data_IF_863493642914
#
_entry.id   IF_863493642914
#
_cell.length_a   1.000
_cell.length_b   1.000
_cell.length_c   1.000
_cell.angle_alpha   90.00
_cell.angle_beta   90.00
_cell.angle_gamma   90.00
#
_symmetry.space_group_name_H-M   'P 1'
#
loop_
_entity.id
_entity.type
_entity.pdbx_description
1 polymer ?
#
# COMPACT_ATOMS: atom_id res chain seq x y z
N UNK A 1 23.79 -33.95 -12.76
CA UNK A 1 22.53 -32.77 -11.50
C UNK A 1 23.03 -31.64 -11.48
N UNK A 2 24.42 -31.47 -10.47
CA UNK A 2 24.67 -30.47 -9.41
C UNK A 2 24.74 -29.36 -10.24
N UNK A 3 25.86 -29.95 -11.38
CA UNK A 3 26.89 -29.12 -12.29
C UNK A 3 25.95 -28.07 -12.82
N UNK A 4 24.26 -28.87 -13.83
CA UNK A 4 23.62 -27.76 -14.32
C UNK A 4 22.98 -26.77 -13.33
N UNK A 5 22.53 -26.70 -12.32
CA UNK A 5 22.40 -26.11 -11.38
C UNK A 5 22.91 -25.10 -10.56
N UNK A 6 24.62 -25.13 -10.56
CA UNK A 6 25.19 -24.15 -10.85
C UNK A 6 25.42 -23.32 -11.50
N UNK A 7 25.74 -23.86 -13.09
CA UNK A 7 25.55 -23.05 -14.27
C UNK A 7 24.38 -22.28 -14.55
N UNK A 8 23.23 -22.62 -13.79
CA UNK A 8 22.10 -22.23 -14.28
C UNK A 8 21.88 -21.61 -13.35
N UNK A 9 22.65 -21.25 -11.96
CA UNK A 9 22.82 -20.53 -10.76
C UNK A 9 23.68 -19.18 -11.00
N UNK A 10 24.63 -19.21 -11.61
CA UNK A 10 25.37 -18.14 -12.42
C UNK A 10 25.10 -17.72 -13.41
N UNK A 11 23.87 -18.76 -14.40
CA UNK A 11 23.34 -17.47 -15.42
C UNK A 11 22.78 -16.44 -15.15
N UNK A 12 21.53 -17.34 -14.09
CA UNK A 12 20.66 -16.32 -13.11
C UNK A 12 21.16 -14.75 -12.45
N UNK A 13 22.60 -15.03 -12.06
CA UNK A 13 23.47 -14.17 -11.54
C UNK A 13 23.95 -13.10 -12.22
N UNK A 14 24.32 -13.58 -13.88
CA UNK A 14 25.08 -12.71 -14.64
C UNK A 14 23.78 -11.90 -15.36
N UNK A 15 22.28 -12.46 -15.69
CA UNK A 15 21.18 -11.76 -15.77
C UNK A 15 20.86 -11.09 -15.22
N UNK A 16 20.61 -10.75 -13.71
CA UNK A 16 20.68 -9.54 -12.86
C UNK A 16 21.09 -8.62 -12.62
N UNK A 17 22.40 -8.43 -13.93
CA UNK A 17 23.35 -7.17 -13.79
C UNK A 17 24.24 -6.41 -13.10
N UNK A 18 24.08 -7.52 -11.97
CA UNK A 18 24.94 -6.49 -10.65
C UNK A 18 26.04 -6.09 -10.83
N UNK A 19 26.77 -7.21 -11.87
CA UNK A 19 27.73 -6.55 -11.59
C UNK A 19 28.31 -5.77 -13.16
N UNK A 20 27.22 -5.23 -13.82
CA UNK A 20 27.09 -4.08 -15.11
C UNK A 20 27.14 -3.01 -14.35
N UNK A 21 28.32 -1.35 -14.52
CA UNK A 21 28.47 -0.64 -14.26
C UNK A 21 27.22 0.18 -14.77
N UNK A 22 26.59 0.09 -15.54
CA UNK A 22 25.06 0.23 -16.24
C UNK A 22 24.37 0.14 -15.06
N UNK A 23 23.79 -1.23 -14.45
CA UNK A 23 22.75 -1.46 -14.05
C UNK A 23 22.07 -0.15 -13.57
N UNK A 24 20.94 0.06 -13.27
CA UNK A 24 20.28 1.64 -12.50
C UNK A 24 20.49 1.21 -11.43
N UNK A 25 21.40 2.15 -10.92
CA UNK A 25 20.94 2.28 -9.14
C UNK A 25 18.95 2.49 -9.06
N UNK A 26 18.80 1.56 -8.20
CA UNK A 26 17.49 1.49 -7.49
C UNK A 26 17.34 2.94 -7.05
N UNK A 27 18.30 3.01 -6.17
CA UNK A 27 18.12 4.84 -5.61
C UNK A 27 19.48 5.96 -6.15
N UNK A 28 19.08 6.85 -6.83
CA UNK A 28 19.97 7.66 -7.37
C UNK A 28 19.95 9.09 -6.19
N UNK A 29 21.14 9.08 -5.74
CA UNK A 29 21.08 10.38 -4.57
C UNK A 29 21.71 11.69 -5.48
N UNK A 30 21.16 12.57 -5.84
CA UNK A 30 21.97 13.88 -6.76
C UNK A 30 21.82 15.34 -5.87
N UNK A 31 22.71 15.70 -5.45
CA UNK A 31 23.35 17.07 -4.83
C UNK A 31 23.10 17.97 -5.76
N UNK A 32 22.00 19.39 -5.56
CA UNK A 32 22.16 19.77 -6.45
C UNK A 32 22.62 21.21 -5.72
N UNK A 33 23.53 22.45 -6.66
CA UNK A 33 24.42 22.94 -6.21
C UNK A 33 24.06 24.39 -5.37
N UNK A 34 22.21 24.23 -5.45
CA UNK A 34 21.52 25.21 -4.23
C UNK A 34 21.74 24.63 -2.79
N UNK A 35 22.22 23.09 -2.52
CA UNK A 35 22.53 22.15 -1.59
C UNK A 35 21.14 21.50 -1.34
N UNK A 36 19.38 21.15 -1.78
CA UNK A 36 19.03 20.39 -2.21
C UNK A 36 19.65 19.23 -2.71
N UNK A 37 18.72 17.94 -1.70
CA UNK A 37 19.55 16.52 -2.21
C UNK A 37 17.96 16.12 -2.52
N UNK A 38 17.61 15.51 -3.89
CA UNK A 38 17.14 14.81 -4.59
C UNK A 38 17.67 13.41 -5.05
N UNK A 39 17.01 12.66 -4.26
CA UNK A 39 16.90 11.13 -4.27
C UNK A 39 15.40 10.79 -5.25
N UNK A 40 16.05 9.75 -6.15
CA UNK A 40 15.22 9.35 -7.60
C UNK A 40 15.53 7.73 -7.28
N UNK A 41 13.98 7.04 -7.03
CA UNK A 41 13.64 5.64 -6.48
C UNK A 41 12.71 4.67 -7.96
N UNK A 42 13.82 4.14 -8.90
CA UNK A 42 13.50 3.57 -10.04
C UNK A 42 13.44 4.57 -11.07
N UNK A 43 14.58 5.94 -11.03
CA UNK A 43 14.41 6.89 -11.64
C UNK A 43 13.63 7.29 -11.67
N UNK A 44 12.59 7.61 -10.99
CA UNK A 44 11.54 8.95 -10.51
C UNK A 44 12.11 9.51 -9.39
N UNK A 45 12.03 10.91 -9.69
CA UNK A 45 12.73 11.58 -8.98
C UNK A 45 11.57 11.93 -7.49
N UNK A 46 11.84 11.84 -6.80
CA UNK A 46 11.44 11.50 -5.31
C UNK A 46 11.32 13.08 -4.40
N UNK A 47 10.52 13.81 -5.32
CA UNK A 47 10.64 15.07 -4.08
C UNK A 47 9.66 15.04 -2.99
N UNK A 48 10.34 15.94 -1.66
CA UNK A 48 10.00 15.62 -0.79
C UNK A 48 8.12 16.14 -0.26
N UNK A 49 7.50 16.79 -1.14
CA UNK A 49 6.30 17.42 -1.13
C UNK A 49 5.32 16.14 -2.05
N UNK A 50 6.05 14.93 -2.65
CA UNK A 50 5.51 14.02 -3.64
C UNK A 50 4.73 13.26 -2.38
N UNK A 51 5.84 12.89 -1.60
CA UNK A 51 5.92 11.61 -0.21
C UNK A 51 4.53 12.42 1.28
N UNK A 52 4.82 13.43 1.17
CA UNK A 52 3.70 13.92 2.28
C UNK A 52 1.91 13.78 1.49
N UNK A 53 1.83 13.94 0.36
CA UNK A 53 0.65 13.92 -0.34
C UNK A 53 0.34 12.58 -0.40
N UNK A 54 1.39 11.68 -0.83
CA UNK A 54 0.81 9.93 -0.71
C UNK A 54 0.34 9.52 0.63
N UNK A 55 1.15 10.45 1.83
CA UNK A 55 1.14 10.02 2.91
C UNK A 55 -0.77 10.00 3.42
N UNK A 56 -0.81 11.18 3.17
CA UNK A 56 -2.53 11.77 3.58
C UNK A 56 -3.29 10.69 2.50
N UNK A 57 -2.89 10.56 1.01
CA UNK A 57 -3.85 9.73 0.76
C UNK A 57 -4.13 8.38 1.34
N UNK A 58 -2.80 7.80 2.19
CA UNK A 58 -2.93 6.64 2.65
C UNK A 58 -3.92 6.54 4.24
N UNK A 59 -3.55 7.80 4.53
CA UNK A 59 -4.43 7.95 5.39
C UNK A 59 -5.80 8.17 5.64
N UNK A 60 -6.26 8.91 4.40
CA UNK A 60 -7.64 9.21 4.20
C UNK A 60 -8.45 7.76 4.24
N UNK A 61 -7.25 6.57 3.30
CA UNK A 61 -8.17 5.80 3.01
C UNK A 61 -7.89 4.54 3.73
N UNK A 62 -7.43 4.54 5.37
CA UNK A 62 -7.53 3.78 6.50
C UNK A 62 -8.47 4.71 7.06
N UNK A 63 -8.75 5.98 7.25
CA UNK A 63 -9.97 6.31 8.07
C UNK A 63 -10.90 6.03 7.66
N UNK A 64 -11.42 6.57 6.27
CA UNK A 64 -12.27 6.17 5.88
C UNK A 64 -13.27 4.35 5.85
N UNK A 65 -12.13 3.55 5.49
CA UNK A 65 -12.62 2.69 6.39
C UNK A 65 -13.00 2.14 7.31
N UNK A 66 -12.17 2.57 8.52
CA UNK A 66 -12.45 2.99 9.92
C UNK A 66 -14.06 3.42 10.04
N UNK A 67 -14.08 4.55 9.59
CA UNK A 67 -15.65 5.19 9.41
C UNK A 67 -16.72 4.15 9.17
N UNK A 68 -16.30 3.65 8.60
CA UNK A 68 -17.48 2.54 7.27
C UNK A 68 -17.58 1.77 8.35
N UNK A 69 -16.12 0.94 8.80
CA UNK A 69 -16.65 -0.29 9.91
C UNK A 69 -17.87 0.27 10.98
N UNK A 70 -17.49 1.46 11.73
CA UNK A 70 -17.98 2.14 12.50
C UNK A 70 -19.60 2.25 12.35
N UNK A 71 -19.80 2.87 11.16
CA UNK A 71 -21.17 3.41 11.09
C UNK A 71 -21.80 1.66 10.26
N UNK A 72 -21.34 0.73 10.06
CA UNK A 72 -21.97 -0.57 9.77
C UNK A 72 -22.43 -1.19 11.06
N UNK A 73 -21.34 -1.30 12.21
CA UNK A 73 -21.62 -2.14 13.18
C UNK A 73 -22.74 -0.92 13.84
N UNK A 74 -23.19 0.34 13.62
CA UNK A 74 -23.86 1.30 14.25
C UNK A 74 -25.26 0.99 13.26
N UNK A 75 -25.53 0.67 12.16
CA UNK A 75 -26.44 0.00 11.46
C UNK A 75 -27.06 -0.96 11.64
N UNK A 76 -26.19 -2.05 11.75
CA UNK A 76 -26.83 -3.45 12.23
C UNK A 76 -27.21 -3.44 13.77
N UNK A 77 -26.59 -2.63 15.33
CA UNK A 77 -27.14 -2.10 15.89
C UNK A 77 -28.78 -1.70 15.78
N UNK A 78 -28.99 -0.62 15.30
CA UNK A 78 -30.31 0.35 14.71
C UNK A 78 -31.26 -0.96 14.16
N UNK A 79 -30.66 -1.69 13.02
CA UNK A 79 -31.65 -2.75 12.34
C UNK A 79 -32.50 -3.70 13.65
N UNK A 80 -31.16 -4.55 13.93
CA UNK A 80 -31.65 -5.65 15.10
C UNK A 80 -32.58 -4.58 16.15
N UNK A 81 -32.13 -3.49 16.71
CA UNK A 81 -33.53 -3.02 17.27
C UNK A 81 -34.97 -2.86 16.52
N UNK A 82 -34.88 -2.82 15.75
CA UNK A 82 -36.48 -2.35 14.70
C UNK A 82 -36.38 -3.83 14.31
N UNK A 83 -36.02 -4.69 14.05
CA UNK A 83 -36.42 -6.56 13.90
C UNK A 83 -37.16 -6.76 15.28
N UNK A 84 -36.52 -6.18 16.10
CA UNK A 84 -37.34 -6.72 17.50
C UNK A 84 -38.51 -6.14 17.78
N UNK A 85 -38.49 -4.75 17.63
CA UNK A 85 -39.80 -3.89 17.50
C UNK A 85 -41.08 -4.39 16.94
N UNK A 86 -40.73 -4.65 15.69
CA UNK A 86 -41.78 -5.81 14.38
C UNK A 86 -41.77 -6.60 14.82
N UNK A 87 -41.47 -7.79 15.59
CA UNK A 87 -41.48 -9.26 15.81
C UNK A 87 -42.56 -8.85 17.14
N UNK A 88 -42.37 -7.71 18.16
CA UNK A 88 -43.02 -7.61 19.05
C UNK A 88 -44.46 -7.10 19.06
N UNK A 89 -44.44 -6.77 17.63
CA UNK A 89 -45.85 -5.77 17.28
C UNK A 89 -46.73 -7.14 16.57
N UNK A 90 -45.93 -7.53 16.23
CA UNK A 90 -46.18 -8.82 14.94
C UNK A 90 -47.20 -9.94 15.89
N UNK A 91 -46.14 -10.06 17.12
CA UNK A 91 -46.67 -11.45 17.81
C UNK A 91 -48.23 -10.78 18.42
N UNK A 92 -48.19 -9.20 19.09
CA UNK A 92 -49.43 -8.84 19.62
C UNK A 92 -50.34 -8.63 18.42
N UNK A 93 -50.43 -8.76 17.59
CA UNK A 93 -51.31 -8.38 16.53
C UNK A 93 -52.20 -10.19 16.11
N UNK A 94 -51.27 -10.95 16.09
CA UNK A 94 -51.81 -12.65 15.73
C UNK A 94 -52.45 -12.76 17.47
#
# INVERSE_FOLDING_TARGET
>A
MLFGMQEAHRGMERMRGYADPSFPSVIDMKKRENGEVEAAVFGRPVVAGDLGEKQETIRELKTFNLFSRLGQLFADAVTALMEMLFSLVGRVLD
#
